data_IF_661554195798
#
_entry.id   IF_661554195798
#
_cell.length_a   1.000
_cell.length_b   1.000
_cell.length_c   1.000
_cell.angle_alpha   90.00
_cell.angle_beta   90.00
_cell.angle_gamma   90.00
#
_symmetry.space_group_name_H-M   'P 1'
#
loop_
_entity.id
_entity.type
_entity.pdbx_description
1 polymer ?
#
# COMPACT_ATOMS: atom_id res chain seq x y z
N UNK A 1 1.38 21.82 -1.38
CA UNK A 1 2.28 20.58 -1.84
C UNK A 1 2.60 19.87 -0.78
N UNK A 2 2.48 18.39 -1.48
CA UNK A 2 2.59 17.41 -0.76
C UNK A 2 4.13 17.16 -0.76
N UNK A 3 4.23 16.25 0.14
CA UNK A 3 5.92 16.12 0.54
C UNK A 3 5.87 14.65 0.33
N UNK A 4 7.29 14.18 -0.25
CA UNK A 4 7.56 12.89 -0.23
C UNK A 4 7.69 12.17 0.61
N UNK A 5 7.11 10.89 1.11
CA UNK A 5 8.03 9.86 2.46
C UNK A 5 9.27 9.28 2.32
N UNK A 6 9.83 9.18 3.36
CA UNK A 6 11.09 9.08 4.00
C UNK A 6 11.47 7.23 4.32
N UNK A 7 12.37 6.62 4.41
CA UNK A 7 12.73 6.05 5.42
C UNK A 7 13.29 7.00 6.80
N UNK A 8 12.35 6.59 7.77
CA UNK A 8 12.87 7.33 9.31
C UNK A 8 13.04 6.56 10.34
N UNK A 9 14.66 6.07 10.55
CA UNK A 9 14.79 5.22 11.66
C UNK A 9 14.44 5.60 12.93
N UNK A 10 14.07 7.05 13.08
CA UNK A 10 13.32 7.18 14.60
C UNK A 10 12.21 6.38 14.49
N UNK A 11 11.29 6.45 13.69
CA UNK A 11 9.93 5.58 13.21
C UNK A 11 10.27 4.27 13.32
N UNK A 12 11.32 3.67 13.01
CA UNK A 12 11.86 2.14 12.78
C UNK A 12 11.91 1.73 13.95
N UNK A 13 11.85 2.07 14.82
CA UNK A 13 12.04 1.70 16.55
C UNK A 13 11.16 1.60 17.67
N UNK A 14 9.78 2.43 17.03
CA UNK A 14 8.76 2.85 17.62
C UNK A 14 7.39 2.07 17.20
N UNK A 15 6.53 1.90 17.69
CA UNK A 15 5.04 1.35 17.71
C UNK A 15 5.02 -0.11 16.97
N UNK A 16 3.73 -0.62 17.04
CA UNK A 16 3.64 -2.04 16.43
C UNK A 16 3.20 -2.26 15.04
N UNK A 17 3.81 -2.98 14.37
CA UNK A 17 3.49 -3.31 12.91
C UNK A 17 2.14 -3.66 12.72
N UNK A 18 0.87 -3.51 11.62
CA UNK A 18 -0.08 -3.83 10.92
C UNK A 18 0.29 -4.04 9.48
N UNK A 19 0.05 -5.60 9.73
CA UNK A 19 -0.24 -6.21 8.45
C UNK A 19 -1.58 -5.54 7.54
N UNK A 20 -1.53 -4.99 6.06
CA UNK A 20 -2.48 -4.47 4.94
C UNK A 20 -2.61 -5.97 4.31
N UNK A 21 -3.54 -6.31 3.77
CA UNK A 21 -3.85 -7.59 3.73
C UNK A 21 -4.74 -7.78 2.09
N UNK A 22 -4.72 -8.40 1.25
CA UNK A 22 -5.69 -8.51 0.34
C UNK A 22 -7.04 -8.27 0.89
N UNK A 23 -7.83 -8.96 1.64
CA UNK A 23 -9.27 -9.05 2.62
C UNK A 23 -9.12 -7.54 2.67
N UNK A 24 -8.54 -6.71 3.42
CA UNK A 24 -8.78 -5.64 4.07
C UNK A 24 -8.55 -4.16 2.76
N UNK A 25 -8.40 -4.70 1.03
CA UNK A 25 -8.55 -3.99 0.59
C UNK A 25 -9.97 -3.72 0.03
N UNK A 26 -10.22 -2.49 -0.98
CA UNK A 26 -11.45 -2.30 -1.25
C UNK A 26 -11.44 -2.85 -2.62
N UNK A 27 -12.02 -3.66 -2.99
CA UNK A 27 -12.16 -4.19 -5.01
C UNK A 27 -13.19 -4.05 -5.61
N UNK A 28 -14.54 -3.01 -5.35
CA UNK A 28 -15.55 -2.91 -5.79
C UNK A 28 -15.61 -1.92 -6.52
N UNK A 29 -14.38 -0.77 -6.35
CA UNK A 29 -14.08 0.54 -7.34
C UNK A 29 -13.44 -0.48 -8.78
N UNK A 30 -13.81 -0.24 -9.76
CA UNK A 30 -13.24 -0.54 -11.28
C UNK A 30 -11.60 1.09 -11.09
N UNK A 31 -10.77 -0.18 -11.43
CA UNK A 31 -9.51 0.61 -11.87
C UNK A 31 -9.75 1.60 -12.83
N UNK A 32 -8.72 2.34 -12.92
CA UNK A 32 -8.93 3.35 -13.95
C UNK A 32 -7.22 3.67 -14.82
N UNK A 33 -7.08 3.60 -16.00
CA UNK A 33 -5.53 3.84 -16.37
C UNK A 33 -5.36 4.91 -15.96
N UNK A 34 -3.74 4.83 -15.81
CA UNK A 34 -3.20 6.51 -14.61
C UNK A 34 -3.94 7.40 -13.87
N UNK A 35 -5.31 6.95 -13.07
CA UNK A 35 -5.97 7.36 -12.30
C UNK A 35 -5.05 6.52 -11.22
N UNK A 36 -5.61 7.77 -9.53
CA UNK A 36 -4.63 7.26 -8.46
C UNK A 36 -6.46 6.11 -7.61
N UNK A 37 -6.48 5.04 -7.79
CA UNK A 37 -7.81 4.63 -7.13
C UNK A 37 -7.13 4.10 -5.53
N UNK A 38 -7.88 4.85 -4.95
CA UNK A 38 -7.39 4.25 -3.16
C UNK A 38 -8.47 2.94 -3.10
N UNK A 39 -7.65 1.75 -2.71
CA UNK A 39 -7.91 0.20 -2.47
C UNK A 39 -7.80 -0.17 -1.13
N UNK A 40 -7.49 0.82 -0.23
CA UNK A 40 -7.46 0.38 1.11
C UNK A 40 -7.42 1.97 1.98
N UNK A 41 -8.00 2.39 2.98
CA UNK A 41 -8.18 3.33 2.99
C UNK A 41 -8.16 3.18 5.45
N UNK A 42 -7.28 4.08 5.80
CA UNK A 42 -7.77 4.55 7.68
C UNK A 42 -7.28 5.43 8.15
N UNK A 43 -8.47 5.88 8.82
CA UNK A 43 -8.69 7.43 10.06
C UNK A 43 -7.23 6.70 10.70
N UNK A 44 -6.91 8.20 11.11
CA UNK A 44 -5.85 8.16 12.56
C UNK A 44 -6.70 8.59 13.42
N UNK A 45 -6.38 7.13 14.45
CA UNK A 45 -7.31 7.41 15.96
C UNK A 45 -7.03 9.22 16.14
N UNK A 46 -7.82 9.87 17.37
CA UNK A 46 -7.90 10.82 17.87
C UNK A 46 -6.66 11.19 18.58
N UNK A 47 -6.14 9.99 19.07
CA UNK A 47 -5.26 10.05 20.17
C UNK A 47 -3.46 9.19 19.84
N UNK A 48 -3.85 8.66 18.99
CA UNK A 48 -2.82 8.35 17.90
C UNK A 48 -2.11 8.98 16.74
N UNK A 49 -1.09 8.42 15.97
CA UNK A 49 -0.10 9.12 15.31
C UNK A 49 0.13 7.68 14.67
N UNK A 50 -0.18 7.23 13.07
CA UNK A 50 -0.05 6.20 12.14
C UNK A 50 1.42 6.55 11.07
N UNK A 51 1.75 5.70 10.69
CA UNK A 51 2.82 5.83 9.31
C UNK A 51 3.38 4.48 8.69
N UNK A 52 3.45 4.83 7.69
CA UNK A 52 3.90 3.34 6.95
C UNK A 52 5.04 3.05 7.16
N UNK A 53 4.59 1.34 6.85
CA UNK A 53 5.99 0.34 7.10
C UNK A 53 6.57 0.06 8.29
N UNK A 54 7.62 -0.56 8.63
CA UNK A 54 8.08 -0.80 9.71
C UNK A 54 9.52 -1.38 9.91
N UNK A 55 9.91 -1.17 11.14
CA UNK A 55 11.53 -1.66 11.10
C UNK A 55 12.70 -0.17 10.34
N UNK A 56 13.51 -0.50 10.67
CA UNK A 56 14.82 0.14 9.40
C UNK A 56 15.32 -0.09 8.18
N UNK A 57 16.09 0.22 7.40
CA UNK A 57 16.59 -0.04 6.02
C UNK A 57 17.78 -0.82 6.14
N UNK A 58 18.50 -0.56 7.33
CA UNK A 58 20.31 -1.26 7.68
C UNK A 58 19.28 -2.40 8.97
N UNK A 59 18.46 -2.69 9.66
CA UNK A 59 18.43 -3.96 10.57
C UNK A 59 18.07 -4.82 9.76
N UNK A 60 18.51 -6.27 9.81
CA UNK A 60 18.36 -7.46 9.24
C UNK A 60 16.71 -8.14 10.32
N UNK A 61 16.58 -7.96 11.37
CA UNK A 61 16.03 -8.49 12.61
C UNK A 61 14.41 -7.89 12.38
N UNK A 62 14.22 -6.75 12.17
CA UNK A 62 13.08 -6.37 12.22
C UNK A 62 12.16 -5.41 11.01
N UNK A 63 12.73 -5.90 9.52
CA UNK A 63 12.60 -5.88 8.26
C UNK A 63 10.72 -6.58 8.16
N UNK A 64 10.01 -5.70 7.53
CA UNK A 64 8.80 -5.71 6.94
C UNK A 64 8.97 -5.74 5.69
N UNK A 65 8.15 -7.24 5.09
CA UNK A 65 8.92 -7.40 3.80
C UNK A 65 7.28 -7.33 3.19
N UNK A 66 7.39 -6.48 2.27
CA UNK A 66 6.11 -6.54 1.09
C UNK A 66 5.92 -7.22 -0.31
N UNK A 67 4.88 -7.46 -0.49
CA UNK A 67 4.39 -8.37 -1.81
C UNK A 67 3.30 -7.80 -2.20
N UNK A 68 3.31 -7.88 -3.55
CA UNK A 68 1.01 -7.81 -4.07
C UNK A 68 0.89 -8.77 -5.33
N UNK A 69 0.41 -9.70 -5.40
CA UNK A 69 -0.28 -10.32 -6.34
C UNK A 69 -1.60 -10.03 -6.86
N UNK A 70 -2.14 -9.19 -7.31
CA UNK A 70 -2.94 -8.67 -7.66
C UNK A 70 -4.32 -9.74 -8.79
N UNK A 71 -4.98 -9.82 -8.77
CA UNK A 71 -6.10 -10.15 -9.71
C UNK A 71 -7.38 -9.87 -9.85
N UNK A 72 -7.36 -9.85 -11.25
CA UNK A 72 -9.03 -9.58 -11.30
C UNK A 72 -10.03 -10.29 -10.78
N UNK A 73 -11.42 -9.46 -10.60
CA UNK A 73 -12.48 -10.47 -10.45
C UNK A 73 -13.28 -11.09 -11.35
N UNK A 74 -13.17 -10.51 -12.88
CA UNK A 74 -14.13 -10.42 -13.59
C UNK A 74 -15.41 -10.04 -13.75
N UNK A 75 -16.06 -9.06 -12.62
CA UNK A 75 -16.51 -8.53 -12.48
C UNK A 75 -16.51 -7.20 -13.32
N UNK A 76 -15.39 -6.64 -13.42
CA UNK A 76 -15.01 -5.67 -14.63
C UNK A 76 -15.07 -5.66 -15.73
N UNK A 77 -14.08 -4.47 -16.38
CA UNK A 77 -14.10 -5.11 -18.11
C UNK A 77 -12.93 -6.36 -18.27
N UNK A 78 -11.96 -6.69 -17.21
CA UNK A 78 -11.23 -7.91 -17.55
C UNK A 78 -12.18 -9.20 -17.36
N UNK A 79 -11.10 -9.86 -17.66
CA UNK A 79 -11.43 -11.70 -17.36
C UNK A 79 -10.68 -11.55 -15.42
N UNK A 80 -11.87 -12.60 -14.85
CA UNK A 80 -11.19 -13.59 -13.78
C UNK A 80 -9.96 -13.95 -13.79
N UNK A 81 -9.03 -13.72 -13.13
CA UNK A 81 -7.38 -14.38 -12.66
C UNK A 81 -6.72 -13.03 -13.83
N UNK A 82 -7.05 -12.76 -13.86
CA UNK A 82 -6.26 -11.56 -14.97
C UNK A 82 -5.24 -11.23 -13.88
N UNK A 83 -3.93 -10.76 -14.18
CA UNK A 83 -2.84 -9.89 -13.59
C UNK A 83 -3.42 -8.49 -13.63
N UNK A 84 -3.13 -7.43 -12.26
CA UNK A 84 -3.33 -6.37 -12.41
C UNK A 84 -2.49 -5.55 -12.56
N UNK A 85 -1.65 -4.68 -13.46
CA UNK A 85 -0.64 -4.37 -13.56
C UNK A 85 -0.74 -2.69 -13.46
N UNK A 86 0.57 -1.78 -13.37
CA UNK A 86 0.80 -0.79 -12.99
C UNK A 86 1.40 -0.45 -11.35
N UNK A 87 1.40 0.36 -10.82
CA UNK A 87 2.01 0.58 -9.68
C UNK A 87 1.27 0.63 -8.44
N UNK A 88 1.82 0.65 -7.37
CA UNK A 88 1.66 0.64 -5.83
C UNK A 88 1.78 1.86 -5.25
N UNK A 89 1.10 2.81 -4.86
CA UNK A 89 1.57 3.97 -4.19
C UNK A 89 1.13 3.81 -2.69
N UNK A 90 1.59 4.65 -1.66
CA UNK A 90 0.89 5.06 -0.02
C UNK A 90 1.16 6.56 -0.12
N UNK A 91 -0.18 6.69 0.73
CA UNK A 91 -0.11 7.95 0.81
C UNK A 91 -0.87 8.38 2.20
N UNK A 92 -0.39 9.77 3.19
CA UNK A 92 -1.20 10.51 4.12
C UNK A 92 -1.87 11.20 3.06
N UNK A 93 -3.46 11.69 3.98
CA UNK A 93 -3.74 12.62 3.35
C UNK A 93 -4.58 13.12 4.68
N UNK A 94 -5.53 14.66 4.27
CA UNK A 94 -5.98 15.12 5.39
C UNK A 94 -7.73 14.09 5.84
N UNK A 95 -8.27 15.06 6.44
CA UNK A 95 -9.34 13.62 7.32
C UNK A 95 -10.36 13.33 6.28
N UNK A 96 -10.86 14.12 5.15
CA UNK A 96 -11.51 14.06 3.69
C UNK A 96 -10.94 13.21 2.85
N UNK A 97 -9.67 13.20 2.50
CA UNK A 97 -8.84 12.56 1.78
C UNK A 97 -8.41 12.42 0.68
N UNK A 98 -9.59 14.47 0.40
CA UNK A 98 -9.17 14.61 -1.11
C UNK A 98 -7.56 15.44 -0.72
N UNK A 99 -6.78 16.08 -0.13
CA UNK A 99 -6.05 16.34 0.24
C UNK A 99 -4.27 15.69 0.31
N UNK A 100 -3.78 15.36 -0.91
CA UNK A 100 -2.57 14.79 -0.18
C UNK A 100 -1.29 15.29 0.65
N UNK A 101 -0.98 14.95 1.46
CA UNK A 101 0.25 15.88 2.38
C UNK A 101 1.41 15.14 2.31
N UNK A 102 1.39 13.72 1.91
CA UNK A 102 2.88 13.22 1.69
C UNK A 102 2.22 11.85 1.12
N UNK A 103 3.27 11.59 -0.17
CA UNK A 103 3.16 10.01 -0.96
C UNK A 103 4.59 9.66 -1.11
N UNK A 104 4.21 8.40 -1.41
CA UNK A 104 5.63 7.67 -2.01
C UNK A 104 5.38 6.51 -2.73
N UNK A 105 5.52 6.02 -3.87
CA UNK A 105 5.85 4.66 -4.43
C UNK A 105 6.53 3.91 -4.32
N UNK A 106 5.64 2.63 -3.85
CA UNK A 106 6.25 1.41 -3.26
C UNK A 106 6.94 0.57 -4.23
N UNK A 107 6.46 1.02 -5.82
CA UNK A 107 7.15 -0.32 -7.15
C UNK A 107 5.65 -0.07 -7.77
N UNK A 108 6.20 -1.16 -8.87
CA UNK A 108 5.27 -1.79 -9.93
C UNK A 108 4.84 -2.83 -9.53
N UNK A 109 3.75 -2.94 -9.67
CA UNK A 109 2.57 -4.57 -9.17
C UNK A 109 3.33 -5.58 -10.05
N UNK A 110 4.17 -5.37 -10.69
CA UNK A 110 4.47 -6.67 -11.73
C UNK A 110 5.74 -6.92 -11.02
N UNK A 111 6.94 -6.34 -10.72
CA UNK A 111 7.56 -7.16 -9.79
C UNK A 111 7.34 -7.20 -8.34
N UNK A 112 6.16 -6.13 -7.83
CA UNK A 112 5.86 -6.94 -6.34
C UNK A 112 5.00 -8.22 -6.60
N UNK A 113 4.73 -8.32 -7.05
CA UNK A 113 3.66 -10.07 -7.86
C UNK A 113 5.38 -11.44 -8.07
N UNK A 114 6.25 -10.83 -8.57
CA UNK A 114 7.38 -11.78 -8.49
C UNK A 114 7.92 -11.86 -7.31
N UNK A 115 7.92 -10.70 -6.59
CA UNK A 115 8.50 -10.97 -5.20
C UNK A 115 7.14 -11.60 -4.22
N UNK A 116 5.82 -11.68 -4.29
CA UNK A 116 5.37 -12.63 -3.97
C UNK A 116 5.83 -14.38 -4.05
N UNK A 117 5.89 -14.43 -5.22
CA UNK A 117 6.61 -16.22 -5.37
C UNK A 117 8.02 -16.45 -4.41
N UNK A 118 8.84 -14.89 -4.10
CA UNK A 118 10.32 -15.17 -3.91
C UNK A 118 10.44 -15.67 -2.52
N UNK A 119 11.17 -16.28 -2.13
CA UNK A 119 11.64 -16.65 -0.55
C UNK A 119 11.43 -15.16 -0.21
N UNK A 120 10.50 -15.69 1.82
CA UNK A 120 10.42 -14.33 2.59
C UNK A 120 11.63 -13.41 2.51
N UNK A 121 13.08 -13.93 2.57
CA UNK A 121 14.00 -13.13 2.98
C UNK A 121 14.49 -12.21 1.40
N UNK A 122 14.23 -12.63 0.28
CA UNK A 122 14.26 -11.67 -0.73
C UNK A 122 13.29 -10.68 -1.16
N UNK A 123 12.30 -10.91 -0.97
CA UNK A 123 10.91 -9.87 -0.88
C UNK A 123 11.80 -7.98 -0.71
N UNK A 124 11.62 -7.06 -1.38
CA UNK A 124 11.49 -5.93 -1.01
C UNK A 124 11.04 -5.81 0.31
N UNK A 125 11.83 -4.87 1.25
CA UNK A 125 11.31 -4.22 2.52
C UNK A 125 10.85 -3.14 2.15
N UNK A 126 10.12 -2.72 3.39
CA UNK A 126 9.23 -1.36 3.74
C UNK A 126 9.67 -1.02 5.21
N UNK A 127 10.44 -0.42 5.05
CA UNK A 127 11.01 0.71 6.37
C UNK A 127 10.11 1.73 6.55
N UNK A 128 10.02 1.52 8.23
CA UNK A 128 9.41 3.15 8.52
C UNK A 128 9.46 4.13 7.84
N UNK A 129 8.14 4.69 7.58
CA UNK A 129 8.59 5.82 6.38
C UNK A 129 7.93 7.35 7.30
N UNK A 130 8.47 7.91 7.08
CA UNK A 130 7.90 9.62 7.34
C UNK A 130 7.87 10.57 6.21
N UNK A 131 6.81 11.47 6.75
CA UNK A 131 6.04 12.13 7.93
C UNK A 131 5.23 10.84 7.99
N UNK A 132 5.02 11.04 9.49
CA UNK A 132 3.78 10.41 10.12
C UNK A 132 2.21 10.93 9.71
N UNK A 133 1.11 10.50 9.87
CA UNK A 133 0.00 11.06 9.88
C UNK A 133 -0.47 11.13 11.19
N UNK A 134 -0.67 12.58 11.53
CA UNK A 134 -1.49 13.17 12.92
C UNK A 134 -2.44 12.54 12.67
N UNK A 135 -2.96 12.82 14.21
CA UNK A 135 -4.79 12.75 14.52
C UNK A 135 -5.82 13.29 13.42
N UNK A 136 -6.93 12.16 12.66
CA UNK A 136 -7.82 12.63 11.89
C UNK A 136 -7.15 12.38 10.91
N UNK A 137 -5.56 12.94 10.25
CA UNK A 137 -5.11 12.26 8.96
C UNK A 137 -5.67 10.62 8.36
N UNK A 138 -5.61 10.23 7.46
CA UNK A 138 -5.90 8.96 6.82
C UNK A 138 -4.76 8.64 6.01
N UNK A 139 -4.47 7.50 5.70
CA UNK A 139 -3.04 6.47 5.56
C UNK A 139 -4.05 6.06 4.24
N UNK A 140 -3.72 5.88 3.03
CA UNK A 140 -4.23 5.17 1.98
C UNK A 140 -3.12 4.53 1.07
N UNK A 141 -3.63 3.40 0.64
CA UNK A 141 -2.93 2.31 -0.72
C UNK A 141 -3.96 2.65 -1.36
N UNK A 142 -3.17 3.10 -2.70
CA UNK A 142 -3.68 3.60 -3.73
C UNK A 142 -2.94 2.55 -5.03
N UNK A 143 -3.89 2.33 -5.98
CA UNK A 143 -3.05 1.87 -7.24
C UNK A 143 -3.32 2.92 -8.35
N UNK A 144 -2.03 2.57 -9.05
CA UNK A 144 -2.82 3.17 -10.36
C UNK A 144 -2.38 2.64 -11.70
N UNK A 145 -3.24 2.03 -12.14
CA UNK A 145 -3.32 0.74 -13.34
C UNK A 145 -2.93 1.44 -14.31
N UNK A 146 -1.97 0.23 -15.19
CA UNK A 146 -1.46 0.71 -16.30
C UNK A 146 -3.00 0.89 -17.55
N UNK A 147 -2.72 0.87 -18.92
CA UNK A 147 -4.09 0.44 -19.75
C UNK A 147 -4.27 -1.07 -19.89
N UNK A 148 -3.49 -1.74 -19.67
CA UNK A 148 -3.72 -3.22 -20.13
C UNK A 148 -5.09 -3.87 -18.83
N UNK A 149 -4.98 -2.91 -17.60
CA UNK A 149 -5.72 -3.07 -16.59
C UNK A 149 -6.79 -2.04 -16.25
N UNK A 150 -7.29 -1.07 -17.18
CA UNK A 150 -8.17 -0.45 -17.71
C UNK A 150 -9.51 -1.33 -16.94
N UNK A 151 -10.16 -0.52 -16.20
CA UNK A 151 -11.96 -1.15 -15.97
C UNK A 151 -11.87 -2.38 -15.75
N UNK A 152 -10.50 -3.03 -14.97
CA UNK A 152 -10.18 -4.01 -13.83
C UNK A 152 -10.72 -3.48 -12.22
N UNK A 153 -11.52 -4.76 -11.77
CA UNK A 153 -11.72 -4.96 -10.62
C UNK A 153 -10.86 -5.88 -9.67
N UNK A 154 -10.05 -5.40 -8.66
CA UNK A 154 -9.57 -6.24 -8.18
C UNK A 154 -10.11 -7.50 -7.11
N UNK A 155 -9.92 -8.83 -7.60
CA UNK A 155 -10.32 -9.77 -6.74
C UNK A 155 -9.83 -10.06 -5.23
N UNK A 156 -10.33 -9.47 -3.99
CA UNK A 156 -9.96 -9.29 -2.90
C UNK A 156 -9.43 -10.80 -1.83
N UNK A 157 -10.28 -11.78 -2.72
CA UNK A 157 -9.99 -13.11 -2.18
C UNK A 157 -9.59 -14.16 -2.89
N UNK A 158 -9.09 -13.80 -3.78
CA UNK A 158 -8.35 -14.43 -4.86
C UNK A 158 -6.73 -14.04 -4.79
N UNK A 159 -6.70 -12.63 -5.10
CA UNK A 159 -5.83 -11.80 -4.99
C UNK A 159 -4.97 -11.88 -3.41
N UNK A 160 -3.42 -11.66 -3.59
CA UNK A 160 -2.65 -11.71 -2.29
C UNK A 160 -1.73 -10.81 -1.76
N UNK A 161 -1.57 -9.86 -1.17
CA UNK A 161 -0.82 -8.95 -0.69
C UNK A 161 -0.02 -8.79 0.89
N UNK A 162 0.96 -7.95 0.85
CA UNK A 162 1.18 -7.88 2.21
C UNK A 162 1.85 -6.67 2.54
N UNK A 163 1.19 -5.38 2.60
CA UNK A 163 2.33 -3.92 3.42
C UNK A 163 1.78 -4.02 4.85
N UNK A 164 2.14 -2.60 5.09
CA UNK A 164 2.44 -2.27 6.39
C UNK A 164 2.79 -0.98 7.19
N UNK A 165 1.84 -0.80 7.97
CA UNK A 165 1.52 0.10 9.05
C UNK A 165 2.16 0.18 9.61
N UNK A 166 2.30 1.05 10.70
CA UNK A 166 2.97 1.22 12.09
C UNK A 166 1.72 2.01 13.11
N UNK A 167 1.88 1.93 14.46
CA UNK A 167 0.68 2.67 14.90
C UNK A 167 1.11 2.18 16.54
N UNK A 168 1.61 3.41 17.44
CA UNK A 168 2.27 3.51 18.63
C UNK A 168 1.66 3.15 19.87
#
# INVERSE_FOLDING_TARGET
MSQTLFPADDLARSGSPRAIKSSHLDGDEALRAGQHIVVWERQVPADKTNWFGHGGEDSPLDLKRMYADLEASGAGSGTDGDPIEGDVMVRITDSSGDEVKAQKELGDLGTLRDAASDERTERPAMPAMGPYAYPHRKLQLVVVADSASDGNQIDTADSSCRFWYSEP
#
